data_IF_257352657985
#
_entry.id   IF_257352657985
#
_cell.length_a   1.000
_cell.length_b   1.000
_cell.length_c   1.000
_cell.angle_alpha   90.00
_cell.angle_beta   90.00
_cell.angle_gamma   90.00
#
_symmetry.space_group_name_H-M   'P 1'
#
loop_
_entity.id
_entity.type
_entity.pdbx_description
1 polymer ?
#
# COMPACT_ATOMS: atom_id res chain seq x y z
N UNK A 1 -14.80 35.15 10.08
CA UNK A 1 -15.42 34.78 9.22
C UNK A 1 -15.92 35.90 8.03
N UNK A 2 -15.03 37.04 8.36
CA UNK A 2 -15.30 38.62 7.46
C UNK A 2 -13.70 38.32 6.07
N UNK A 3 -12.37 37.98 6.64
CA UNK A 3 -11.15 37.67 5.88
C UNK A 3 -11.39 36.86 5.06
N UNK A 4 -12.11 35.53 4.49
CA UNK A 4 -11.67 34.48 3.86
C UNK A 4 -12.59 34.73 2.57
N UNK A 5 -13.78 35.82 2.77
CA UNK A 5 -14.48 36.12 1.43
C UNK A 5 -13.93 37.54 0.83
N UNK A 6 -12.95 38.41 1.72
CA UNK A 6 -12.02 39.06 0.85
C UNK A 6 -10.95 38.60 -0.73
N UNK A 7 -10.34 37.50 -0.11
CA UNK A 7 -9.21 36.78 -0.75
C UNK A 7 -9.95 36.31 -2.20
N UNK A 8 -11.36 35.17 -1.98
CA UNK A 8 -11.93 35.01 -2.89
C UNK A 8 -12.56 35.76 -4.07
N UNK A 9 -12.17 37.57 -3.67
CA UNK A 9 -12.75 38.52 -4.52
C UNK A 9 -11.24 38.67 -5.75
N UNK A 10 -10.03 39.14 -5.01
CA UNK A 10 -8.94 39.44 -5.23
C UNK A 10 -8.80 38.61 -6.19
N UNK A 11 -9.23 36.55 -6.03
CA UNK A 11 -7.92 35.96 -6.84
C UNK A 11 -9.35 35.64 -8.20
N UNK A 12 -10.49 36.11 -8.24
CA UNK A 12 -11.14 36.66 -9.31
C UNK A 12 -10.88 37.41 -10.55
N UNK A 13 -10.34 37.83 -9.79
CA UNK A 13 -10.20 39.61 -10.97
C UNK A 13 -8.94 39.28 -11.56
N UNK A 14 -7.83 38.31 -10.89
CA UNK A 14 -6.61 38.05 -11.62
C UNK A 14 -6.71 36.58 -13.01
N UNK A 15 -8.13 36.13 -13.23
CA UNK A 15 -7.64 35.22 -13.85
C UNK A 15 -9.07 35.42 -14.96
N UNK A 16 -9.06 36.85 -15.39
CA UNK A 16 -10.70 37.13 -16.17
C UNK A 16 -9.92 37.66 -16.81
N UNK A 17 -8.13 38.28 -17.12
CA UNK A 17 -7.99 39.31 -18.07
C UNK A 17 -6.66 38.30 -18.96
N UNK A 18 -7.13 37.81 -20.37
CA UNK A 18 -6.12 37.51 -21.71
C UNK A 18 -6.72 36.79 -22.65
N UNK A 19 -7.55 37.34 -23.52
CA UNK A 19 -8.07 36.47 -24.40
C UNK A 19 -7.91 37.67 -25.46
N UNK A 20 -6.78 37.64 -26.37
CA UNK A 20 -6.80 37.96 -27.65
C UNK A 20 -5.92 37.07 -28.47
N UNK A 21 -7.22 36.81 -29.86
CA UNK A 21 -6.16 35.98 -30.97
C UNK A 21 -4.95 36.45 -31.51
N UNK A 22 -3.84 35.63 -32.03
CA UNK A 22 -3.27 35.94 -33.13
C UNK A 22 -2.38 34.59 -33.50
N UNK A 23 -2.47 34.48 -35.21
CA UNK A 23 -2.03 33.49 -35.60
C UNK A 23 -1.66 34.00 -37.45
N UNK A 24 -0.88 33.47 -38.03
CA UNK A 24 0.28 32.70 -37.97
C UNK A 24 1.48 33.76 -38.85
N UNK A 25 2.99 32.64 -38.44
CA UNK A 25 3.94 32.80 -39.81
C UNK A 25 4.58 31.88 -39.79
N UNK A 26 5.04 31.45 -40.51
CA UNK A 26 6.01 30.01 -41.30
C UNK A 26 7.23 30.17 -40.86
N UNK A 27 8.06 29.35 -41.02
CA UNK A 27 9.53 28.76 -40.72
C UNK A 27 10.45 29.41 -41.76
N UNK A 28 11.88 29.41 -41.30
CA UNK A 28 12.77 28.30 -42.25
C UNK A 28 13.63 28.24 -41.60
N UNK A 29 14.13 26.58 -41.89
CA UNK A 29 14.80 25.74 -41.33
C UNK A 29 16.61 25.57 -41.46
N UNK A 30 17.09 24.76 -40.30
CA UNK A 30 18.26 23.98 -40.58
C UNK A 30 20.10 24.88 -40.60
N UNK A 31 21.41 24.37 -39.57
CA UNK A 31 21.27 23.09 -39.88
C UNK A 31 22.19 22.34 -38.47
N UNK A 32 22.75 21.17 -38.03
CA UNK A 32 22.99 20.43 -37.45
C UNK A 32 24.54 20.33 -37.18
N UNK A 33 24.93 20.57 -36.21
CA UNK A 33 26.40 20.21 -35.77
C UNK A 33 26.89 18.67 -35.34
N UNK A 34 27.30 17.83 -35.75
CA UNK A 34 27.92 16.60 -34.90
C UNK A 34 29.18 16.42 -34.48
N UNK A 35 29.03 15.29 -33.40
CA UNK A 35 30.10 14.74 -33.43
C UNK A 35 31.60 15.11 -32.25
N UNK A 36 31.79 14.76 -31.32
CA UNK A 36 33.33 14.19 -31.07
C UNK A 36 33.34 13.60 -29.24
N UNK A 37 33.01 12.23 -29.16
CA UNK A 37 34.36 11.82 -28.59
C UNK A 37 35.33 11.20 -29.14
N UNK A 38 36.36 10.54 -28.29
CA UNK A 38 36.03 10.56 -27.32
C UNK A 38 38.32 10.85 -27.05
N UNK A 39 38.36 10.79 -25.56
CA UNK A 39 39.72 10.36 -25.24
C UNK A 39 39.59 9.42 -24.06
N UNK A 40 40.13 8.23 -24.30
CA UNK A 40 40.82 7.42 -23.13
C UNK A 40 41.79 7.51 -22.83
N UNK A 41 42.27 7.42 -21.28
CA UNK A 41 43.37 7.15 -20.87
C UNK A 41 43.10 5.96 -19.78
N UNK A 42 43.81 4.54 -19.80
CA UNK A 42 44.97 4.46 -19.77
C UNK A 42 45.27 3.78 -18.46
N UNK A 43 44.86 2.35 -18.23
CA UNK A 43 45.72 1.45 -17.55
C UNK A 43 46.12 1.58 -15.93
N UNK A 44 46.10 0.81 -15.28
CA UNK A 44 46.73 -0.43 -14.59
C UNK A 44 46.02 -1.30 -13.80
N UNK A 45 46.01 -2.73 -14.16
CA UNK A 45 46.02 -4.07 -13.66
C UNK A 45 47.31 -3.89 -12.34
N UNK A 46 46.70 -4.26 -10.95
CA UNK A 46 47.56 -4.92 -10.25
C UNK A 46 46.36 -6.02 -9.24
N UNK A 47 46.91 -7.34 -9.78
CA UNK A 47 46.52 -8.24 -8.60
C UNK A 47 48.01 -8.92 -7.86
N UNK A 48 48.08 -9.09 -7.12
CA UNK A 48 47.98 -11.14 -7.29
C UNK A 48 47.42 -11.31 -5.64
N UNK A 49 46.74 -12.28 -5.79
CA UNK A 49 47.27 -13.88 -6.26
C UNK A 49 47.69 -14.55 -4.62
N UNK A 50 46.78 -15.16 -3.69
CA UNK A 50 47.48 -16.01 -2.47
C UNK A 50 46.68 -17.56 -2.63
N UNK A 51 46.93 -18.28 -2.97
CA UNK A 51 47.08 -19.32 -2.57
C UNK A 51 46.25 -20.04 -0.96
N UNK A 52 45.23 -21.11 -2.43
CA UNK A 52 44.58 -22.23 -1.81
C UNK A 52 45.32 -23.34 -1.32
N UNK A 53 44.70 -23.88 0.30
CA UNK A 53 45.75 -25.33 0.57
C UNK A 53 44.66 -25.75 1.24
N UNK A 54 43.67 -26.54 0.88
CA UNK A 54 43.97 -28.47 0.67
C UNK A 54 43.64 -29.09 2.07
N UNK A 55 42.27 -29.96 2.90
CA UNK A 55 42.55 -30.77 2.77
C UNK A 55 43.28 -31.31 4.48
N UNK A 56 42.71 -31.88 5.25
CA UNK A 56 42.20 -33.09 5.23
C UNK A 56 41.13 -33.33 6.94
N UNK A 57 39.64 -33.51 6.91
CA UNK A 57 39.46 -34.43 7.94
C UNK A 57 39.80 -36.16 7.84
N UNK A 58 40.65 -36.82 8.82
CA UNK A 58 39.78 -38.09 8.95
C UNK A 58 39.60 -38.42 10.85
N UNK A 59 37.96 -39.10 10.97
CA UNK A 59 37.98 -40.50 11.72
C UNK A 59 38.09 -40.42 12.76
N UNK A 60 36.88 -41.04 13.20
CA UNK A 60 36.51 -41.59 14.67
C UNK A 60 37.01 -42.78 15.21
N UNK A 61 37.61 -43.43 16.27
CA UNK A 61 37.31 -44.63 16.37
C UNK A 61 36.23 -45.41 17.70
N UNK A 62 36.13 -46.35 17.89
CA UNK A 62 34.72 -46.28 18.70
C UNK A 62 35.08 -47.43 19.69
N UNK A 63 34.51 -47.39 20.77
CA UNK A 63 34.73 -48.61 22.07
C UNK A 63 34.04 -47.88 23.34
N UNK A 64 33.29 -48.83 24.06
CA UNK A 64 32.44 -49.47 24.11
C UNK A 64 32.12 -49.50 26.10
N UNK A 65 30.75 -49.97 26.02
CA UNK A 65 29.61 -50.09 26.97
C UNK A 65 30.17 -49.62 28.51
N UNK A 66 29.31 -48.94 29.26
CA UNK A 66 28.62 -49.51 30.25
C UNK A 66 27.67 -48.66 31.28
N UNK A 67 26.46 -49.10 31.19
CA UNK A 67 25.86 -48.29 32.01
C UNK A 67 25.61 -48.19 33.46
N UNK A 68 24.50 -46.71 33.66
CA UNK A 68 23.91 -47.06 34.90
C UNK A 68 22.35 -46.78 34.36
N UNK A 69 21.32 -47.29 34.93
CA UNK A 69 19.63 -46.84 35.09
C UNK A 69 19.87 -45.45 34.98
N UNK A 70 18.84 -45.05 34.36
CA UNK A 70 18.18 -43.69 33.78
C UNK A 70 16.31 -43.99 33.80
N UNK A 71 15.68 -43.20 34.98
CA UNK A 71 14.40 -43.19 35.34
C UNK A 71 14.14 -43.14 33.67
N UNK A 72 12.61 -43.57 33.96
CA UNK A 72 11.31 -43.28 33.26
C UNK A 72 11.22 -41.97 33.30
N UNK A 73 11.43 -40.80 32.51
CA UNK A 73 11.04 -39.51 32.24
C UNK A 73 10.07 -39.72 31.04
N UNK A 74 8.92 -39.02 31.33
CA UNK A 74 8.03 -39.35 30.36
C UNK A 74 8.02 -38.52 28.90
N UNK A 75 7.63 -39.01 28.01
CA UNK A 75 7.66 -38.34 26.78
C UNK A 75 7.21 -37.06 26.73
N UNK A 76 7.64 -36.45 26.79
CA UNK A 76 6.88 -34.87 26.78
C UNK A 76 7.23 -34.21 25.44
N UNK A 77 6.36 -34.95 24.64
CA UNK A 77 5.81 -34.71 23.43
C UNK A 77 5.71 -33.13 23.24
N UNK A 78 5.63 -32.21 22.54
CA UNK A 78 5.76 -30.75 22.73
C UNK A 78 4.17 -30.68 22.10
N UNK A 79 3.26 -30.75 23.26
CA UNK A 79 2.09 -30.54 23.09
C UNK A 79 1.43 -29.05 22.47
N UNK A 80 1.49 -29.24 21.49
CA UNK A 80 0.90 -27.94 20.26
C UNK A 80 -0.25 -27.10 21.24
N UNK A 81 0.23 -26.21 22.37
CA UNK A 81 -1.05 -25.58 22.78
C UNK A 81 -1.44 -24.98 21.38
N UNK A 82 -2.63 -24.51 21.77
CA UNK A 82 -3.44 -24.31 20.34
C UNK A 82 -3.51 -22.83 20.75
N UNK A 83 -2.76 -22.03 20.13
CA UNK A 83 -2.47 -20.64 20.29
C UNK A 83 -4.07 -20.19 19.83
N UNK A 84 -4.10 -19.22 20.89
CA UNK A 84 -5.69 -18.69 20.71
C UNK A 84 -5.40 -17.94 19.86
N UNK A 85 -6.41 -17.97 18.83
CA UNK A 85 -6.49 -16.73 17.48
C UNK A 85 -6.62 -15.45 17.90
N UNK A 86 -5.82 -14.41 17.48
CA UNK A 86 -6.38 -13.11 17.71
C UNK A 86 -7.67 -12.40 17.51
N UNK A 87 -8.23 -11.70 18.76
CA UNK A 87 -9.32 -11.13 18.32
C UNK A 87 -9.68 -11.10 16.83
N UNK A 88 -9.31 -10.03 16.48
CA UNK A 88 -8.82 -9.42 15.19
C UNK A 88 -8.91 -10.43 14.16
N UNK A 89 -8.31 -11.41 14.08
CA UNK A 89 -8.27 -12.70 13.21
C UNK A 89 -9.69 -13.28 13.05
N UNK A 90 -10.42 -13.65 14.70
CA UNK A 90 -11.55 -13.95 14.64
C UNK A 90 -12.88 -13.50 13.62
N UNK A 91 -12.51 -11.74 13.99
CA UNK A 91 -13.05 -10.72 13.19
C UNK A 91 -12.85 -10.93 11.69
N UNK A 92 -12.32 -11.43 11.49
CA UNK A 92 -11.70 -11.86 10.01
C UNK A 92 -12.09 -12.77 9.16
N UNK A 93 -11.95 -13.65 10.26
CA UNK A 93 -12.67 -14.93 9.62
C UNK A 93 -14.13 -15.14 9.56
N UNK A 94 -14.64 -14.77 10.48
CA UNK A 94 -16.18 -14.74 10.70
C UNK A 94 -16.53 -13.90 9.98
N UNK A 95 -15.75 -12.41 9.35
CA UNK A 95 -16.85 -11.70 7.85
C UNK A 95 -15.91 -11.95 6.75
N UNK A 96 -15.17 -13.01 6.74
CA UNK A 96 -14.74 -13.49 5.16
C UNK A 96 -13.77 -12.33 4.98
N UNK A 97 -13.09 -11.62 5.49
CA UNK A 97 -11.83 -10.82 4.99
C UNK A 97 -10.69 -11.15 4.67
N UNK A 98 -10.37 -11.41 3.76
CA UNK A 98 -8.64 -12.09 3.41
C UNK A 98 -7.79 -10.91 2.86
N UNK A 99 -8.23 -9.67 2.50
CA UNK A 99 -7.63 -9.12 2.28
C UNK A 99 -7.18 -7.45 2.45
N UNK A 100 -6.47 -6.43 2.46
CA UNK A 100 -6.60 -5.71 2.30
C UNK A 100 -6.08 -5.13 1.09
N UNK A 101 -6.37 -3.59 0.86
CA UNK A 101 -6.31 -2.82 -0.85
C UNK A 101 -5.57 -1.46 -0.40
N UNK A 102 -4.62 -1.14 -1.64
CA UNK A 102 -4.15 -0.09 -1.34
C UNK A 102 -3.97 0.19 -2.88
N UNK A 103 -4.75 1.17 -3.71
CA UNK A 103 -4.66 2.01 -4.94
C UNK A 103 -3.12 2.72 -4.94
N UNK A 104 -2.89 2.75 -6.69
CA UNK A 104 -1.53 3.69 -6.27
C UNK A 104 -1.50 3.72 -7.47
N UNK A 105 -0.53 4.72 -8.19
CA UNK A 105 0.03 4.59 -9.62
C UNK A 105 0.67 3.93 -9.68
N UNK A 106 0.75 3.31 -11.16
CA UNK A 106 1.53 2.38 -11.89
C UNK A 106 3.43 2.24 -11.43
N UNK A 107 3.63 3.53 -11.89
CA UNK A 107 5.07 3.92 -11.79
C UNK A 107 5.37 3.70 -10.32
N UNK A 108 4.75 3.42 -8.75
CA UNK A 108 5.04 3.04 -8.22
C UNK A 108 5.26 1.54 -7.60
N UNK A 109 4.90 0.52 -8.90
CA UNK A 109 4.83 -0.78 -8.41
C UNK A 109 6.46 -1.31 -8.04
N UNK A 110 7.30 -0.87 -8.94
CA UNK A 110 8.90 -1.50 -8.73
C UNK A 110 9.37 -0.92 -7.69
N UNK A 111 9.12 -0.07 -7.01
CA UNK A 111 9.62 0.57 -5.81
C UNK A 111 8.68 -0.30 -4.67
N UNK A 112 7.66 -0.79 -4.80
CA UNK A 112 7.16 -1.46 -3.69
C UNK A 112 7.40 -3.33 -3.81
N UNK A 113 7.62 -3.13 -5.30
CA UNK A 113 8.32 -5.21 -4.92
C UNK A 113 9.62 -5.20 -5.10
N UNK A 114 10.07 -3.80 -4.61
CA UNK A 114 11.85 -3.87 -4.23
C UNK A 114 11.78 -3.75 -2.81
N UNK A 115 11.00 -2.77 -2.35
CA UNK A 115 10.75 -2.07 -0.74
C UNK A 115 9.57 -2.93 0.11
N UNK A 116 8.62 -3.50 -0.43
CA UNK A 116 7.39 -3.55 0.30
C UNK A 116 6.59 -1.86 0.19
N UNK A 117 5.16 -1.97 0.17
CA UNK A 117 4.47 -0.30 0.39
C UNK A 117 5.09 0.08 1.84
N UNK A 118 5.55 1.64 1.58
CA UNK A 118 6.48 2.51 2.78
C UNK A 118 5.14 3.35 2.71
N UNK A 119 5.75 4.34 3.89
CA UNK A 119 5.17 5.73 4.27
C UNK A 119 5.60 6.76 3.20
N UNK A 120 5.32 7.67 2.97
CA UNK A 120 5.68 9.06 2.65
C UNK A 120 6.70 9.51 3.30
N UNK A 121 6.68 9.32 4.57
CA UNK A 121 8.01 9.88 5.20
C UNK A 121 8.78 9.27 5.73
N UNK A 122 8.60 7.58 5.17
CA UNK A 122 10.01 6.40 4.78
C UNK A 122 10.60 6.68 4.09
N UNK A 123 9.66 7.18 2.53
CA UNK A 123 10.61 7.12 1.45
C UNK A 123 11.43 8.22 1.21
N UNK A 124 10.56 9.60 1.72
CA UNK A 124 11.31 10.42 1.68
C UNK A 124 12.79 10.59 2.72
N UNK A 125 13.01 9.57 3.46
CA UNK A 125 13.92 9.72 4.64
C UNK A 125 14.87 8.31 4.26
N UNK A 126 14.11 7.54 3.22
CA UNK A 126 14.99 6.67 1.99
C UNK A 126 15.75 7.11 0.98
N UNK A 127 15.40 8.24 0.54
CA UNK A 127 15.48 8.95 -0.49
C UNK A 127 15.13 8.22 -1.92
N UNK A 128 13.70 7.26 -1.51
CA UNK A 128 13.27 6.95 -3.00
C UNK A 128 12.49 7.34 -3.47
N UNK A 129 12.23 7.42 -4.89
CA UNK A 129 11.55 8.32 -5.85
C UNK A 129 10.18 7.43 -5.69
N UNK A 130 9.51 8.03 -5.62
CA UNK A 130 7.94 7.89 -5.84
C UNK A 130 6.77 8.88 -6.52
N UNK A 131 5.86 8.59 -6.87
CA UNK A 131 4.74 8.96 -7.49
C UNK A 131 3.75 9.83 -6.65
N UNK A 132 3.09 10.82 -5.89
CA UNK A 132 2.57 10.92 -5.31
C UNK A 132 0.88 10.87 -5.99
N UNK A 133 0.22 10.12 -4.98
CA UNK A 133 -1.44 9.74 -5.36
C UNK A 133 -2.43 11.69 -4.99
N UNK A 134 -1.99 12.32 -4.21
CA UNK A 134 -2.23 13.48 -4.46
C UNK A 134 -1.43 14.58 -3.47
N UNK A 135 -1.45 15.49 -4.10
CA UNK A 135 -0.48 16.84 -3.78
C UNK A 135 -0.87 17.70 -1.83
N UNK A 136 -2.21 16.59 -1.63
CA UNK A 136 -2.46 17.01 -0.06
C UNK A 136 -2.59 16.03 1.04
N UNK A 137 -2.10 15.66 1.67
CA UNK A 137 -2.69 14.69 2.66
C UNK A 137 -3.12 15.18 3.78
N UNK A 138 -4.59 15.31 3.69
CA UNK A 138 -5.11 16.23 4.36
C UNK A 138 -5.50 15.20 6.13
N UNK A 139 -5.35 14.44 6.34
CA UNK A 139 -4.98 13.17 7.47
C UNK A 139 -3.82 13.84 8.47
N UNK A 140 -3.12 14.54 7.82
CA UNK A 140 -1.76 14.40 8.33
C UNK A 140 -0.81 13.75 9.03
N UNK A 141 -0.26 12.38 8.30
CA UNK A 141 -0.18 11.16 8.99
C UNK A 141 0.66 10.73 7.73
N UNK A 142 1.47 11.14 7.16
CA UNK A 142 2.64 11.07 6.46
C UNK A 142 3.83 9.61 6.73
N UNK A 143 3.73 9.47 8.04
CA UNK A 143 4.36 8.16 8.54
C UNK A 143 3.49 6.66 8.55
N UNK A 144 1.99 7.13 8.19
CA UNK A 144 1.44 6.09 7.80
C UNK A 144 1.28 5.75 6.37
N UNK A 145 0.68 4.23 6.41
CA UNK A 145 0.07 4.16 5.16
C UNK A 145 -1.38 3.68 5.15
N UNK A 146 -2.03 4.48 3.98
CA UNK A 146 -3.63 4.32 4.33
C UNK A 146 -3.95 3.28 3.26
N UNK A 147 -4.88 2.03 4.18
CA UNK A 147 -5.39 1.02 3.29
C UNK A 147 -7.08 0.97 3.45
N UNK A 148 -7.64 0.32 2.76
CA UNK A 148 -9.09 -0.11 2.94
C UNK A 148 -9.26 -1.30 3.22
N UNK A 149 -10.06 -2.48 3.61
CA UNK A 149 -10.65 -3.52 3.63
C UNK A 149 -11.52 -3.76 2.81
N UNK A 150 -10.97 -4.52 1.92
CA UNK A 150 -11.53 -5.68 0.85
C UNK A 150 -11.19 -5.01 -0.17
N UNK A 151 -12.31 -3.78 -0.27
CA UNK A 151 -12.46 -3.29 -1.20
C UNK A 151 -11.80 -1.62 -1.68
N UNK A 152 -11.23 -0.82 -2.41
CA UNK A 152 -10.50 0.18 -1.99
C UNK A 152 -11.90 1.59 -2.22
N UNK A 153 -11.18 2.57 -1.05
CA UNK A 153 -11.85 3.71 -0.87
C UNK A 153 -12.43 4.17 -2.41
N UNK A 154 -13.60 3.97 -3.21
CA UNK A 154 -13.46 4.32 -4.92
C UNK A 154 -13.99 5.26 -4.65
N UNK A 155 -14.26 6.40 -3.88
CA UNK A 155 -14.85 7.94 -3.95
C UNK A 155 -13.03 8.52 -4.00
N UNK A 156 -12.38 8.56 -3.34
CA UNK A 156 -11.05 8.77 -3.50
C UNK A 156 -10.15 8.75 -4.67
N UNK A 157 -10.30 7.12 -5.00
CA UNK A 157 -9.48 6.96 -6.35
C UNK A 157 -10.13 7.22 -7.32
N UNK A 158 -11.76 7.54 -7.66
CA UNK A 158 -11.96 8.03 -8.73
C UNK A 158 -11.40 9.09 -8.79
N UNK A 159 -11.49 9.97 -7.55
CA UNK A 159 -11.11 11.32 -7.92
C UNK A 159 -9.77 11.72 -8.28
N UNK A 160 -8.61 10.86 -7.74
CA UNK A 160 -7.16 10.58 -8.51
C UNK A 160 -6.90 10.33 -9.48
N UNK A 161 -7.78 9.34 -10.06
CA UNK A 161 -8.09 8.88 -11.30
C UNK A 161 -8.43 10.11 -12.29
N UNK A 162 -9.06 10.79 -11.83
CA UNK A 162 -9.51 11.93 -12.67
C UNK A 162 -8.56 13.33 -12.84
N UNK A 163 -7.55 13.37 -12.04
CA UNK A 163 -7.04 14.99 -11.50
C UNK A 163 -5.59 14.53 -11.86
N UNK A 164 -5.07 13.06 -12.04
CA UNK A 164 -4.26 12.64 -12.41
C UNK A 164 -3.65 11.91 -13.74
N UNK A 165 -3.26 11.86 -14.98
CA UNK A 165 -2.74 11.35 -16.01
C UNK A 165 -2.41 9.81 -15.32
N UNK A 166 -2.48 8.69 -16.49
CA UNK A 166 -1.67 7.39 -15.92
C UNK A 166 -2.71 6.40 -15.58
N UNK A 167 -2.01 5.00 -15.57
CA UNK A 167 -2.23 3.84 -15.50
C UNK A 167 -2.25 3.46 -13.81
N UNK A 168 -3.04 3.09 -13.31
CA UNK A 168 -3.27 2.95 -11.98
C UNK A 168 -3.53 1.40 -11.47
N UNK A 169 -2.87 1.20 -9.84
CA UNK A 169 -3.42 -0.26 -9.97
C UNK A 169 -3.64 -0.67 -8.51
N UNK A 170 -4.19 -1.70 -8.02
CA UNK A 170 -4.87 -1.97 -6.77
C UNK A 170 -4.32 -2.58 -6.50
N UNK A 171 -2.85 -2.80 -5.05
CA UNK A 171 -2.45 -3.62 -4.72
C UNK A 171 -2.69 -4.39 -3.65
N UNK A 172 -3.35 -5.80 -3.36
CA UNK A 172 -4.06 -6.52 -2.46
C UNK A 172 -3.11 -7.26 -1.46
N UNK A 173 -2.97 -6.79 -0.37
CA UNK A 173 -1.73 -7.53 0.36
C UNK A 173 -2.65 -8.45 1.68
N UNK A 174 -2.26 -9.75 2.74
CA UNK A 174 -2.90 -10.28 3.32
C UNK A 174 -3.51 -9.91 4.64
N UNK A 175 -4.55 -10.29 4.87
CA UNK A 175 -5.51 -9.64 5.88
C UNK A 175 -4.80 -10.19 7.05
N UNK A 176 -3.65 -10.81 7.37
CA UNK A 176 -3.07 -11.14 8.60
C UNK A 176 -2.62 -9.88 9.38
N UNK A 177 -2.06 -9.03 8.46
CA UNK A 177 -1.28 -8.14 8.50
C UNK A 177 -2.23 -6.47 9.23
N UNK A 178 -3.46 -6.89 9.63
CA UNK A 178 -4.38 -6.58 10.28
C UNK A 178 -4.04 -7.16 11.83
N UNK A 179 -3.61 -7.99 12.51
CA UNK A 179 -3.57 -8.50 13.75
C UNK A 179 -1.76 -8.85 13.62
N UNK A 180 -0.78 -8.76 12.86
CA UNK A 180 0.45 -8.98 12.68
C UNK A 180 0.85 -7.79 12.39
N UNK A 181 0.89 -5.99 12.28
CA UNK A 181 1.34 -4.65 12.39
C UNK A 181 0.36 -3.92 12.82
N UNK A 182 0.81 -2.92 13.38
CA UNK A 182 0.78 -2.22 14.44
C UNK A 182 -0.40 -1.25 13.41
N UNK A 183 -1.36 -1.04 13.30
CA UNK A 183 -2.65 -0.49 12.73
C UNK A 183 -3.64 0.34 13.50
N UNK A 184 -4.15 1.37 12.92
CA UNK A 184 -4.94 1.60 14.00
C UNK A 184 -6.59 1.94 12.68
N UNK A 185 -8.09 1.83 13.03
CA UNK A 185 -8.85 1.13 12.21
C UNK A 185 -9.83 2.58 12.40
N UNK A 186 -10.03 3.44 11.17
CA UNK A 186 -10.72 4.60 11.16
C UNK A 186 -12.00 3.71 10.40
N UNK A 187 -13.36 4.00 11.24
CA UNK A 187 -14.76 3.28 10.77
C UNK A 187 -14.94 4.42 10.02
N UNK A 188 -14.25 5.87 9.41
CA UNK A 188 -14.96 6.96 8.48
C UNK A 188 -13.67 6.91 7.97
N UNK A 189 -13.69 8.22 7.22
CA UNK A 189 -12.53 8.58 6.42
C UNK A 189 -11.69 9.21 7.45
N UNK A 190 -10.21 8.88 7.06
CA UNK A 190 -9.40 9.46 8.38
C UNK A 190 -8.60 11.22 8.57
N UNK A 191 -9.17 11.54 7.55
CA UNK A 191 -9.35 13.32 7.93
C UNK A 191 -10.33 13.93 8.05
N UNK A 192 -11.43 12.84 8.38
CA UNK A 192 -13.01 13.69 9.32
C UNK A 192 -12.24 14.50 10.29
N UNK A 193 -12.97 15.45 11.13
CA UNK A 193 -12.38 15.75 12.18
C UNK A 193 -12.48 14.83 13.44
N UNK A 194 -13.05 14.07 13.67
CA UNK A 194 -13.13 13.36 14.88
C UNK A 194 -12.42 12.17 14.51
N UNK A 195 -12.12 11.27 13.43
CA UNK A 195 -11.18 10.15 13.47
C UNK A 195 -10.04 11.46 13.64
N UNK A 196 -9.35 12.49 13.01
CA UNK A 196 -8.27 13.14 12.87
C UNK A 196 -7.36 13.82 14.76
N UNK A 197 -8.99 14.20 15.54
CA UNK A 197 -8.92 14.77 17.17
C UNK A 197 -8.19 12.90 17.64
N UNK A 198 -9.17 11.83 17.19
CA UNK A 198 -8.98 10.91 18.01
C UNK A 198 -7.32 10.08 17.41
N UNK A 199 -6.87 9.94 16.17
CA UNK A 199 -5.40 9.98 15.97
C UNK A 199 -4.54 10.58 16.85
N UNK A 200 -4.98 11.83 17.29
CA UNK A 200 -3.82 12.81 17.56
C UNK A 200 -3.93 12.96 19.19
N UNK A 201 -4.57 12.67 19.66
CA UNK A 201 -4.83 12.33 21.53
C UNK A 201 -4.97 11.29 22.26
N UNK A 202 -5.29 10.13 21.50
CA UNK A 202 -5.56 8.51 21.77
C UNK A 202 -5.56 8.08 20.40
N UNK A 203 -4.61 7.51 19.88
CA UNK A 203 -4.01 6.33 18.74
C UNK A 203 -4.48 4.72 19.08
N UNK A 204 -4.16 4.81 20.15
CA UNK A 204 -4.56 3.20 20.73
C UNK A 204 -5.74 2.75 21.32
N UNK A 205 -6.83 3.62 21.36
CA UNK A 205 -8.05 3.99 21.09
C UNK A 205 -8.70 3.08 20.05
N UNK A 206 -8.04 3.45 18.63
CA UNK A 206 -8.40 3.09 17.42
C UNK A 206 -7.54 1.91 17.17
N UNK A 207 -7.12 1.20 17.63
CA UNK A 207 -5.87 -0.35 17.72
C UNK A 207 -6.79 -1.20 18.45
N UNK A 208 -7.36 -1.44 18.64
CA UNK A 208 -8.05 -2.45 19.79
C UNK A 208 -9.28 -3.01 18.35
N UNK A 209 -9.71 -4.60 18.96
CA UNK A 209 -10.17 -4.91 17.89
C UNK A 209 -11.97 -4.71 18.20
N UNK A 210 -12.06 -3.71 18.97
CA UNK A 210 -14.05 -3.03 19.18
C UNK A 210 -13.43 -1.60 17.92
N UNK A 211 -12.33 -1.34 17.70
CA UNK A 211 -12.35 -0.35 16.66
C UNK A 211 -12.25 -1.35 15.62
N UNK A 212 -11.67 -2.18 15.39
CA UNK A 212 -11.73 -2.64 13.96
C UNK A 212 -13.54 -3.22 13.87
N UNK A 213 -13.87 -4.03 14.72
CA UNK A 213 -15.38 -4.31 14.70
C UNK A 213 -16.55 -3.14 14.63
N UNK A 214 -15.74 -1.95 14.83
CA UNK A 214 -16.42 -0.69 14.70
C UNK A 214 -16.80 -0.23 13.39
N UNK A 215 -15.65 -0.36 12.27
CA UNK A 215 -15.53 -0.33 10.82
C UNK A 215 -16.91 -1.48 10.18
N UNK A 216 -17.90 -2.24 10.84
CA UNK A 216 -18.48 -2.65 10.42
C UNK A 216 -20.06 -2.92 11.04
N UNK A 217 -20.06 -1.24 11.73
CA UNK A 217 -21.39 -0.93 12.49
C UNK A 217 -22.50 -1.27 11.60
N UNK A 218 -23.63 -1.46 12.57
CA UNK A 218 -24.67 -1.65 11.50
C UNK A 218 -25.08 -0.32 10.46
N UNK A 219 -24.73 0.71 11.61
CA UNK A 219 -25.49 1.75 11.25
C UNK A 219 -24.07 3.31 11.35
N UNK A 220 -23.89 3.86 10.03
CA UNK A 220 -23.03 4.89 9.77
C UNK A 220 -23.43 5.75 9.21
N UNK A 221 -23.49 7.56 9.89
CA UNK A 221 -23.58 8.39 9.33
C UNK A 221 -25.32 7.92 8.85
N UNK A 222 -26.16 7.67 9.37
CA UNK A 222 -27.92 7.26 9.40
C UNK A 222 -27.86 6.78 8.14
N UNK A 223 -27.17 5.61 7.70
CA UNK A 223 -27.44 4.32 6.86
C UNK A 223 -26.83 3.14 7.62
N UNK A 224 -27.77 2.29 7.40
CA UNK A 224 -27.61 1.14 7.78
C UNK A 224 -27.08 0.33 6.95
N UNK A 225 -26.59 -1.16 7.25
CA UNK A 225 -25.80 -2.14 6.39
C UNK A 225 -27.27 -3.23 5.26
N UNK A 226 -28.43 -2.91 6.05
CA UNK A 226 -29.29 -3.61 5.66
C UNK A 226 -29.95 -2.75 4.08
N UNK A 227 -29.98 -1.55 4.56
CA UNK A 227 -30.28 -0.45 3.30
C UNK A 227 -29.13 -0.45 2.42
N UNK A 228 -27.85 -0.25 2.66
CA UNK A 228 -26.92 -0.36 1.71
C UNK A 228 -26.75 -1.87 0.74
N UNK A 229 -27.44 -2.98 1.26
CA UNK A 229 -27.05 -4.21 0.89
C UNK A 229 -25.51 -4.53 0.35
N UNK A 230 -24.98 -4.50 1.67
CA UNK A 230 -23.14 -4.48 1.18
C UNK A 230 -23.07 -6.01 2.06
N UNK A 231 -22.07 -6.93 1.19
CA UNK A 231 -21.62 -8.24 1.89
C UNK A 231 -20.46 -7.27 3.53
N UNK A 232 -20.49 -8.94 4.17
CA UNK A 232 -20.00 -8.90 5.92
C UNK A 232 -18.61 -8.08 5.71
N UNK A 233 -17.99 -8.74 4.68
CA UNK A 233 -16.50 -8.01 4.58
C UNK A 233 -16.33 -6.78 4.08
N UNK A 234 -17.32 -5.81 3.49
CA UNK A 234 -16.99 -4.31 3.55
C UNK A 234 -17.41 -3.80 4.16
N UNK A 235 -16.58 -2.39 4.80
CA UNK A 235 -17.23 -1.55 5.73
C UNK A 235 -18.08 -1.21 5.46
N UNK A 236 -18.92 -0.45 6.91
CA UNK A 236 -20.40 0.29 6.39
C UNK A 236 -19.87 1.30 5.75
N UNK A 237 -18.58 2.35 6.41
CA UNK A 237 -18.38 3.64 5.34
C UNK A 237 -17.33 2.96 3.94
N UNK A 238 -17.60 3.38 2.90
CA UNK A 238 -16.40 3.36 1.84
C UNK A 238 -15.80 3.87 2.18
N UNK A 239 -15.42 5.15 2.59
CA UNK A 239 -14.21 5.73 3.28
C UNK A 239 -13.62 5.30 4.51
N UNK A 240 -13.69 4.00 4.86
CA UNK A 240 -13.08 3.89 6.08
C UNK A 240 -11.94 3.40 5.85
N UNK A 241 -10.74 3.56 6.82
CA UNK A 241 -9.46 3.02 6.48
C UNK A 241 -8.87 2.47 7.48
N UNK A 242 -7.63 1.88 7.05
CA UNK A 242 -7.11 1.21 8.09
C UNK A 242 -5.53 1.65 7.84
N UNK A 243 -4.81 2.58 9.17
CA UNK A 243 -3.52 3.44 8.81
C UNK A 243 -2.46 2.27 9.53
N UNK A 244 -1.81 1.45 8.50
CA UNK A 244 -0.41 1.13 8.97
C UNK A 244 0.33 2.18 9.75
N UNK A 245 1.14 1.71 10.72
CA UNK A 245 2.14 2.80 11.21
C UNK A 245 3.41 2.29 11.20
N UNK A 246 3.64 0.74 10.26
CA UNK A 246 4.71 -0.09 9.30
C UNK A 246 4.98 -0.56 8.16
N UNK A 247 6.02 -0.22 7.48
CA UNK A 247 5.84 -1.03 6.55
C UNK A 247 5.12 -2.05 5.90
N UNK A 248 4.33 -2.39 4.48
CA UNK A 248 4.03 -3.57 4.31
C UNK A 248 4.58 -3.96 3.90
N UNK A 249 5.38 -5.68 3.98
CA UNK A 249 6.26 -6.63 3.17
C UNK A 249 5.97 -7.18 2.05
N UNK A 250 6.63 -6.99 1.14
CA UNK A 250 6.12 -7.99 -0.31
C UNK A 250 6.15 -9.14 -0.46
N UNK A 251 6.41 -9.76 0.49
CA UNK A 251 5.90 -11.04 0.89
C UNK A 251 4.71 -11.71 1.18
N UNK A 252 3.82 -10.35 1.87
CA UNK A 252 2.15 -10.47 1.90
C UNK A 252 1.28 -10.00 1.02
N UNK A 253 2.07 -9.52 -0.21
CA UNK A 253 1.06 -9.11 -1.62
C UNK A 253 0.65 -10.68 -2.73
N UNK A 254 -0.68 -10.28 -2.09
CA UNK A 254 -1.37 -11.26 -2.66
C UNK A 254 -1.95 -11.43 -3.96
N UNK A 255 -2.47 -9.94 -4.44
CA UNK A 255 -2.47 -9.48 -6.14
C UNK A 255 -1.90 -8.16 -6.16
N UNK A 256 -1.78 -8.15 -7.70
CA UNK A 256 -1.75 -6.94 -8.49
C UNK A 256 -3.00 -6.84 -8.99
N UNK A 257 -3.63 -6.00 -9.06
CA UNK A 257 -4.95 -5.80 -9.46
C UNK A 257 -4.91 -4.16 -10.88
N UNK A 258 -4.90 -4.54 -12.37
CA UNK A 258 -5.29 -3.82 -13.27
C UNK A 258 -6.41 -3.65 -13.62
N UNK A 259 -7.24 -2.50 -14.61
CA UNK A 259 -7.97 -2.58 -15.02
C UNK A 259 -8.67 -3.05 -15.98
N UNK A 260 -7.62 -3.73 -16.86
CA UNK A 260 -8.47 -4.58 -18.20
C UNK A 260 -6.80 -5.53 -18.61
N UNK A 261 -7.16 -6.76 -19.46
CA UNK A 261 -6.50 -7.55 -19.87
C UNK A 261 -5.05 -6.86 -20.62
N UNK A 262 -5.27 -5.96 -21.29
CA UNK A 262 -4.33 -5.18 -21.83
C UNK A 262 -2.94 -5.02 -21.10
N UNK A 263 -3.86 -4.06 -20.31
CA UNK A 263 -2.64 -3.72 -19.16
C UNK A 263 -2.13 -5.18 -18.13
N UNK A 264 -2.78 -6.03 -18.11
CA UNK A 264 -2.65 -7.12 -17.35
C UNK A 264 -1.36 -7.32 -17.66
N UNK A 265 -1.15 -7.86 -19.16
CA UNK A 265 -0.31 -8.57 -20.15
C UNK A 265 1.05 -7.48 -19.86
N UNK A 266 0.78 -6.53 -20.38
CA UNK A 266 1.73 -5.36 -20.18
C UNK A 266 2.85 -5.44 -18.59
N UNK A 267 1.93 -5.43 -17.54
CA UNK A 267 2.54 -5.63 -16.16
C UNK A 267 3.07 -6.67 -15.78
N UNK A 268 2.83 -7.71 -16.54
CA UNK A 268 3.06 -9.01 -16.33
C UNK A 268 4.60 -9.52 -16.58
N UNK A 269 5.06 -8.19 -17.96
CA UNK A 269 5.93 -8.82 -19.04
C UNK A 269 7.07 -8.14 -17.73
N UNK A 270 6.62 -6.97 -17.44
CA UNK A 270 7.82 -6.36 -16.41
C UNK A 270 7.74 -5.97 -14.97
N UNK A 271 7.32 -6.94 -13.89
CA UNK A 271 7.28 -7.65 -13.00
C UNK A 271 8.05 -8.86 -12.65
N UNK A 272 8.72 -9.53 -13.39
CA UNK A 272 9.49 -10.65 -13.21
C UNK A 272 8.86 -12.04 -12.27
N UNK A 273 9.42 -12.20 -11.14
CA UNK A 273 8.58 -13.11 -10.72
C UNK A 273 7.38 -12.95 -10.17
N UNK A 274 6.99 -11.74 -9.83
CA UNK A 274 5.56 -11.16 -9.44
C UNK A 274 4.49 -11.58 -10.57
N UNK A 275 4.83 -11.88 -11.89
CA UNK A 275 3.77 -12.11 -13.38
C UNK A 275 2.53 -12.77 -12.63
N UNK A 276 2.81 -13.78 -11.23
CA UNK A 276 1.67 -14.56 -11.67
C UNK A 276 0.78 -14.03 -10.00
N UNK A 277 1.40 -12.98 -9.76
CA UNK A 277 0.21 -12.01 -8.87
C UNK A 277 -0.85 -10.63 -9.73
N UNK A 278 -0.50 -10.71 -11.20
CA UNK A 278 -1.19 -9.77 -11.94
C UNK A 278 -2.58 -10.30 -12.29
N UNK A 279 -3.39 -9.74 -12.12
CA UNK A 279 -4.99 -9.98 -12.23
C UNK A 279 -5.71 -8.77 -12.93
N UNK A 280 -6.64 -9.00 -14.17
CA UNK A 280 -7.76 -7.80 -14.85
C UNK A 280 -8.39 -8.19 -13.76
N UNK A 281 -9.15 -7.11 -12.90
CA UNK A 281 -10.26 -6.72 -12.42
C UNK A 281 -10.65 -5.29 -12.18
N UNK A 282 -11.89 -5.04 -13.14
CA UNK A 282 -12.02 -3.52 -13.52
C UNK A 282 -13.15 -3.43 -12.52
N UNK A 283 -13.63 -4.36 -11.01
CA UNK A 283 -14.60 -3.73 -10.66
C UNK A 283 -14.34 -2.92 -9.33
N UNK A 284 -12.47 -3.56 -9.57
CA UNK A 284 -11.91 -2.49 -8.27
C UNK A 284 -11.94 -0.96 -8.64
N UNK A 285 -11.73 -0.82 -9.51
CA UNK A 285 -11.57 0.41 -10.45
C UNK A 285 -13.15 0.99 -10.46
N UNK A 286 -14.22 0.47 -10.25
CA UNK A 286 -15.51 0.97 -10.24
C UNK A 286 -15.70 1.86 -9.13
N UNK A 287 -17.52 1.90 -8.74
CA UNK A 287 -17.87 2.39 -7.48
C UNK A 287 -18.51 0.58 -6.77
N UNK A 288 -18.91 0.83 -5.45
CA UNK A 288 -19.27 -0.18 -4.76
C UNK A 288 -20.67 -0.41 -5.47
N UNK A 289 -21.35 -1.39 -5.02
CA UNK A 289 -22.89 -1.45 -5.54
C UNK A 289 -23.53 -0.36 -4.61
N UNK A 290 -23.53 0.10 -3.56
CA UNK A 290 -24.31 0.89 -2.28
C UNK A 290 -23.82 2.35 -3.11
N UNK A 291 -23.12 2.89 -4.24
CA UNK A 291 -22.24 3.87 -4.32
C UNK A 291 -23.29 5.53 -4.05
N UNK A 292 -24.74 4.71 -4.81
CA UNK A 292 -26.13 5.81 -4.76
C UNK A 292 -26.49 5.83 -3.56
N UNK A 293 -26.27 5.58 -2.56
CA UNK A 293 -26.33 5.91 -1.13
C UNK A 293 -25.45 6.99 -0.26
N UNK A 294 -24.31 7.42 -1.22
CA UNK A 294 -23.10 8.41 -0.73
C UNK A 294 -23.14 9.02 -2.08
N UNK A 295 -23.71 9.56 -2.69
CA UNK A 295 -23.48 10.62 -3.42
C UNK A 295 -23.78 11.99 -2.47
N UNK A 296 -24.32 12.08 -1.63
CA UNK A 296 -24.07 12.99 -0.83
C UNK A 296 -23.29 13.35 0.78
N UNK A 297 -22.09 14.05 0.43
CA UNK A 297 -20.93 13.77 1.60
C UNK A 297 -19.80 14.17 1.29
#
# INVERSE_FOLDING_TARGET
MKLLRSLWKAVRQLVAGETSDEKPAAIPSEPARQNTEPEQSSMREIRPAVQIDSLQQPAQPQQSVQSPSRVLVGKDEPRSEARTPHPIQQICERREISQIVHFTHIANLETVLRHGLLSIQELQRRNIPYRWNDDQRWDGRPDAICTSITFPNYRMFYRYRQSANGEWIVLAFDSSLLWTRRCAFCWTNAASNNIRFTLSRNIDSLMTPEAFERMFAEEVSGKSRSQLGIPSNYTTDPQAEVLFLEPLPVSQLRAIYVYSSDVASRVRNTVGEYANLVRSNSAYFSPRSDWSHWKQG
#
